data_IF_504133865230
#
_entry.id   IF_504133865230
#
_cell.length_a   1.000
_cell.length_b   1.000
_cell.length_c   1.000
_cell.angle_alpha   90.00
_cell.angle_beta   90.00
_cell.angle_gamma   90.00
#
_symmetry.space_group_name_H-M   'P 1'
#
loop_
_entity.id
_entity.type
_entity.pdbx_description
1 polymer ?
#
# COMPACT_ATOMS: atom_id res chain seq x y z
N UNK A 1 -56.11 -22.36 -32.03
CA UNK A 1 -54.65 -22.16 -32.43
C UNK A 1 -54.15 -22.45 -31.12
N UNK A 2 -53.29 -23.53 -31.17
CA UNK A 2 -52.88 -24.58 -29.84
C UNK A 2 -51.44 -23.85 -29.94
N UNK A 3 -50.72 -23.23 -28.64
CA UNK A 3 -49.91 -22.86 -28.36
C UNK A 3 -48.97 -24.31 -27.75
N UNK A 4 -48.26 -24.82 -28.33
CA UNK A 4 -46.91 -25.91 -28.17
C UNK A 4 -45.40 -25.38 -28.90
N UNK A 5 -44.50 -24.80 -28.12
CA UNK A 5 -43.59 -25.33 -28.61
C UNK A 5 -42.66 -25.26 -27.15
N UNK A 6 -42.17 -26.62 -27.06
CA UNK A 6 -41.35 -26.95 -25.76
C UNK A 6 -40.10 -26.46 -25.92
N UNK A 7 -39.36 -25.87 -25.71
CA UNK A 7 -37.98 -25.80 -25.84
C UNK A 7 -37.21 -26.50 -24.75
N UNK A 8 -36.59 -28.06 -25.55
CA UNK A 8 -35.94 -28.61 -25.06
C UNK A 8 -34.58 -28.45 -24.52
N UNK A 9 -34.62 -28.01 -23.45
CA UNK A 9 -33.31 -27.79 -23.02
C UNK A 9 -32.22 -28.87 -22.71
N UNK A 10 -31.14 -29.37 -23.56
CA UNK A 10 -30.17 -30.46 -23.79
C UNK A 10 -29.44 -30.38 -22.42
N UNK A 11 -29.80 -31.17 -21.81
CA UNK A 11 -28.81 -31.39 -20.37
C UNK A 11 -27.06 -32.01 -21.47
N UNK A 12 -26.75 -30.80 -21.25
CA UNK A 12 -24.86 -31.68 -21.23
C UNK A 12 -24.57 -32.35 -20.07
N UNK A 13 -23.82 -33.73 -20.43
CA UNK A 13 -23.40 -34.91 -18.81
C UNK A 13 -22.16 -33.67 -18.74
N UNK A 14 -21.98 -33.55 -17.31
CA UNK A 14 -20.89 -33.20 -16.70
C UNK A 14 -19.40 -33.97 -16.93
N UNK A 15 -19.17 -33.44 -18.52
CA UNK A 15 -17.65 -33.72 -18.98
C UNK A 15 -16.59 -33.28 -17.80
N UNK A 16 -16.01 -33.87 -16.74
CA UNK A 16 -15.06 -33.44 -16.04
C UNK A 16 -13.85 -32.90 -17.03
N UNK A 17 -13.74 -31.37 -17.20
CA UNK A 17 -13.05 -30.87 -17.71
C UNK A 17 -11.78 -30.67 -17.23
N UNK A 18 -10.79 -31.82 -16.97
CA UNK A 18 -9.43 -31.93 -16.24
C UNK A 18 -8.28 -31.45 -17.42
N UNK A 19 -8.89 -29.92 -17.35
CA UNK A 19 -7.97 -29.20 -17.73
C UNK A 19 -6.64 -29.38 -17.40
N UNK A 20 -6.09 -30.11 -17.72
CA UNK A 20 -4.25 -30.25 -17.11
C UNK A 20 -3.32 -28.90 -17.74
N UNK A 21 -4.03 -27.51 -17.01
CA UNK A 21 -3.38 -26.97 -16.91
C UNK A 21 -1.62 -26.90 -16.62
N UNK A 22 -0.80 -26.55 -17.73
CA UNK A 22 0.67 -26.21 -17.89
C UNK A 22 0.70 -25.60 -16.44
N UNK A 23 1.57 -26.02 -15.17
CA UNK A 23 1.69 -25.19 -14.18
C UNK A 23 2.84 -24.20 -14.53
N UNK A 24 2.57 -23.21 -14.94
CA UNK A 24 3.56 -22.13 -15.63
C UNK A 24 3.85 -21.32 -14.35
N UNK A 25 4.73 -21.71 -13.75
CA UNK A 25 6.04 -20.62 -12.30
C UNK A 25 4.93 -20.55 -11.90
N UNK A 26 5.87 -21.16 -10.56
CA UNK A 26 5.49 -21.18 -8.78
C UNK A 26 5.78 -19.61 -8.69
N UNK A 27 5.36 -19.03 -7.67
CA UNK A 27 5.47 -17.26 -7.10
C UNK A 27 5.02 -17.72 -5.69
N UNK A 28 5.71 -16.67 -4.71
CA UNK A 28 5.25 -15.74 -3.89
C UNK A 28 4.65 -14.75 -3.49
N UNK A 29 3.24 -14.92 -2.60
CA UNK A 29 3.06 -13.71 -2.51
C UNK A 29 3.02 -13.29 -1.03
N UNK A 30 3.44 -11.98 -0.53
CA UNK A 30 3.26 -11.36 0.49
C UNK A 30 2.12 -11.28 1.44
N UNK A 31 1.64 -12.11 2.07
CA UNK A 31 0.41 -12.05 3.01
C UNK A 31 0.32 -10.56 4.09
N UNK A 32 1.72 -11.18 4.93
CA UNK A 32 1.66 -9.75 5.73
C UNK A 32 3.27 -9.43 5.71
N UNK A 33 3.45 -8.29 6.40
CA UNK A 33 5.64 -8.13 7.04
C UNK A 33 5.42 -6.69 6.16
N UNK A 34 6.88 -6.43 6.18
CA UNK A 34 6.94 -4.91 5.52
C UNK A 34 6.86 -4.80 3.74
N UNK A 35 7.29 -5.99 3.68
CA UNK A 35 6.56 -6.19 1.68
C UNK A 35 5.36 -7.01 1.48
N UNK A 36 4.50 -6.59 2.50
CA UNK A 36 2.80 -7.22 2.04
C UNK A 36 2.26 -6.44 0.66
N UNK A 37 2.07 -7.59 -0.11
CA UNK A 37 1.69 -7.52 -1.56
C UNK A 37 2.26 -8.03 -2.38
N UNK A 38 3.30 -7.62 -2.33
CA UNK A 38 4.65 -8.06 -3.23
C UNK A 38 4.73 -9.34 -3.51
N UNK A 39 4.37 -9.62 -5.13
CA UNK A 39 4.75 -11.31 -5.34
C UNK A 39 5.90 -11.46 -5.76
N UNK A 40 6.75 -12.67 -5.91
CA UNK A 40 8.07 -12.79 -6.13
C UNK A 40 7.96 -14.18 -7.15
N UNK A 41 8.41 -14.11 -8.05
CA UNK A 41 7.90 -15.20 -9.53
C UNK A 41 10.04 -16.21 -9.16
N UNK A 42 9.35 -17.39 -8.66
CA UNK A 42 10.26 -18.65 -8.45
C UNK A 42 10.89 -19.11 -9.85
N UNK A 43 12.05 -18.26 -10.39
CA UNK A 43 12.34 -18.67 -11.98
C UNK A 43 13.91 -19.21 -11.69
N UNK A 44 14.33 -19.29 -10.61
CA UNK A 44 15.59 -20.12 -10.07
C UNK A 44 15.23 -21.04 -9.78
N UNK A 45 16.55 -22.60 -9.85
CA UNK A 45 16.31 -23.53 -8.79
C UNK A 45 16.18 -23.46 -7.60
N UNK A 46 17.11 -21.77 -6.91
CA UNK A 46 16.87 -21.89 -5.45
C UNK A 46 17.01 -20.39 -5.46
N UNK A 47 15.57 -19.85 -4.72
CA UNK A 47 15.18 -18.77 -4.29
C UNK A 47 15.66 -18.20 -2.89
N UNK A 48 16.51 -17.80 -2.19
CA UNK A 48 16.61 -17.41 -0.80
C UNK A 48 15.69 -16.11 -0.09
N UNK A 49 15.18 -16.63 0.72
CA UNK A 49 14.23 -15.41 1.88
C UNK A 49 14.92 -15.57 3.02
N UNK A 50 14.85 -14.01 2.68
CA UNK A 50 16.00 -13.45 4.26
C UNK A 50 15.95 -12.34 4.24
N UNK A 51 16.43 -11.55 5.62
CA UNK A 51 16.15 -9.91 5.45
C UNK A 51 18.21 -8.90 4.88
N UNK A 52 18.51 -10.10 4.60
CA UNK A 52 20.08 -9.52 3.61
C UNK A 52 20.22 -8.69 2.39
N UNK A 53 21.49 -8.50 2.04
CA UNK A 53 21.36 -8.26 1.04
C UNK A 53 21.93 -9.65 -0.49
N UNK A 54 22.05 -10.63 0.31
CA UNK A 54 22.06 -11.55 -0.83
C UNK A 54 21.00 -12.62 -0.71
N UNK A 55 19.56 -12.16 -0.07
CA UNK A 55 18.39 -13.04 -0.03
C UNK A 55 17.31 -12.12 -1.04
N UNK A 56 17.60 -13.25 -2.39
CA UNK A 56 16.26 -12.41 -3.21
C UNK A 56 14.90 -12.28 -3.24
N UNK A 57 14.10 -13.08 -2.52
CA UNK A 57 12.93 -12.11 -1.69
C UNK A 57 13.40 -12.00 -0.31
N UNK A 58 13.41 -10.34 -0.18
CA UNK A 58 13.57 -9.69 0.46
C UNK A 58 12.47 -9.28 1.64
N UNK A 59 13.13 -9.56 2.84
CA UNK A 59 12.36 -9.13 3.80
C UNK A 59 13.02 -8.25 5.25
N UNK A 60 12.25 -7.52 5.26
CA UNK A 60 13.46 -6.20 5.97
C UNK A 60 12.46 -6.24 7.65
N UNK A 61 11.51 -7.31 8.03
CA UNK A 61 11.26 -7.88 9.13
C UNK A 61 12.80 -7.85 10.28
N UNK A 62 12.19 -7.25 11.52
CA UNK A 62 13.43 -7.68 12.39
C UNK A 62 13.39 -9.15 12.71
N UNK A 63 12.45 -10.03 12.57
CA UNK A 63 12.28 -11.11 13.01
C UNK A 63 12.66 -12.53 12.22
N UNK A 64 12.99 -11.70 10.93
CA UNK A 64 13.79 -12.68 9.90
C UNK A 64 14.85 -12.23 9.57
N UNK A 65 15.66 -13.30 9.74
CA UNK A 65 17.23 -13.94 9.47
C UNK A 65 17.68 -12.93 8.47
N UNK A 66 18.91 -12.82 8.06
CA UNK A 66 19.55 -12.78 7.14
C UNK A 66 19.47 -13.66 5.90
N UNK A 67 19.70 -14.92 6.11
CA UNK A 67 19.32 -15.56 4.94
C UNK A 67 18.50 -16.90 6.40
N UNK A 68 16.92 -16.82 5.60
CA UNK A 68 16.24 -17.27 6.83
C UNK A 68 15.82 -18.36 6.27
N UNK A 69 14.92 -18.98 5.01
CA UNK A 69 14.93 -20.06 4.26
C UNK A 69 15.16 -20.06 3.18
N UNK A 70 14.78 -21.38 2.53
CA UNK A 70 15.07 -21.43 0.58
C UNK A 70 13.89 -22.02 0.71
N UNK A 71 13.65 -21.96 -0.83
CA UNK A 71 12.82 -23.08 -1.79
C UNK A 71 13.40 -22.92 -2.75
N UNK A 72 13.67 -24.39 -2.91
CA UNK A 72 14.78 -25.12 -4.32
C UNK A 72 13.05 -25.92 -4.82
N UNK A 73 13.69 -25.45 -6.39
CA UNK A 73 12.32 -26.10 -7.49
C UNK A 73 13.46 -27.29 -7.41
N UNK A 74 12.42 -28.39 -7.51
CA UNK A 74 13.05 -29.96 -8.30
C UNK A 74 12.14 -30.23 -9.44
N UNK A 75 12.46 -30.10 -10.62
CA UNK A 75 10.77 -30.65 -11.49
C UNK A 75 10.07 -29.48 -11.34
N UNK A 76 8.78 -30.24 -11.07
CA UNK A 76 7.46 -29.37 -10.84
C UNK A 76 7.21 -29.26 -9.30
N UNK A 77 8.29 -29.60 -8.18
CA UNK A 77 8.26 -29.94 -6.55
C UNK A 77 8.73 -28.81 -6.29
N UNK A 78 8.40 -27.81 -5.29
CA UNK A 78 9.05 -26.97 -4.45
C UNK A 78 9.01 -27.25 -3.23
N UNK A 79 10.54 -27.06 -2.71
CA UNK A 79 10.79 -27.53 -1.65
C UNK A 79 11.15 -26.66 -0.58
N UNK A 80 10.21 -26.18 0.80
CA UNK A 80 10.98 -25.12 1.15
C UNK A 80 12.13 -25.80 2.43
N UNK A 81 13.22 -25.08 2.50
CA UNK A 81 14.43 -25.26 3.83
C UNK A 81 14.31 -24.40 4.97
N UNK A 82 14.08 -24.44 5.76
CA UNK A 82 14.87 -23.36 6.82
C UNK A 82 16.13 -23.55 7.12
N UNK A 83 16.72 -22.45 6.76
CA UNK A 83 18.68 -21.97 6.87
C UNK A 83 19.02 -21.93 8.09
N UNK A 84 18.47 -22.63 9.24
CA UNK A 84 19.06 -22.43 10.71
C UNK A 84 18.41 -21.12 10.91
N UNK A 85 17.34 -21.02 10.91
CA UNK A 85 17.11 -19.22 11.49
C UNK A 85 16.50 -19.19 12.45
N UNK A 86 16.72 -17.72 13.64
CA UNK A 86 16.64 -17.40 14.55
C UNK A 86 15.40 -17.88 15.47
N UNK A 87 14.19 -17.38 14.46
CA UNK A 87 12.83 -17.30 15.22
C UNK A 87 11.77 -19.01 14.49
N UNK A 88 12.55 -19.71 13.03
CA UNK A 88 12.18 -20.55 12.83
C UNK A 88 10.94 -20.47 11.32
N UNK A 89 11.20 -21.40 10.89
CA UNK A 89 9.96 -21.29 9.63
C UNK A 89 8.79 -22.36 9.96
N UNK A 90 7.37 -21.84 9.78
CA UNK A 90 6.43 -22.68 9.77
C UNK A 90 5.83 -23.08 8.67
N UNK A 91 5.55 -24.01 8.43
CA UNK A 91 4.02 -24.07 6.98
C UNK A 91 2.99 -24.97 7.49
N UNK A 92 1.78 -24.89 7.20
CA UNK A 92 0.76 -25.33 7.83
C UNK A 92 0.35 -25.46 8.83
N UNK A 93 1.06 -24.31 9.65
CA UNK A 93 1.10 -24.64 11.40
C UNK A 93 2.18 -25.03 12.32
N UNK A 94 2.74 -25.72 11.74
CA UNK A 94 4.43 -26.92 11.99
C UNK A 94 5.11 -25.79 11.85
N UNK A 95 6.26 -26.24 12.74
CA UNK A 95 7.86 -25.75 12.52
C UNK A 95 8.36 -26.75 11.46
N UNK A 96 8.94 -26.03 10.63
CA UNK A 96 9.68 -27.20 9.45
C UNK A 96 10.80 -26.73 9.21
N UNK A 97 11.71 -27.72 8.90
CA UNK A 97 13.17 -28.13 8.95
C UNK A 97 13.17 -27.74 6.96
N UNK A 98 12.40 -28.67 6.25
CA UNK A 98 12.11 -29.27 5.22
C UNK A 98 10.92 -29.81 4.95
N UNK A 99 9.95 -28.82 3.99
CA UNK A 99 8.59 -29.38 3.94
C UNK A 99 8.13 -29.31 1.57
N UNK A 100 7.47 -30.06 1.50
CA UNK A 100 7.43 -30.11 0.28
C UNK A 100 6.23 -28.88 0.22
N UNK A 101 6.15 -27.81 -0.59
CA UNK A 101 5.44 -27.32 -1.03
C UNK A 101 3.66 -27.47 -1.82
N UNK A 102 2.44 -26.96 -1.63
CA UNK A 102 1.68 -27.07 -1.87
C UNK A 102 0.52 -26.16 -2.37
N UNK A 103 0.02 -26.08 -3.29
CA UNK A 103 -0.50 -24.49 -3.81
C UNK A 103 -1.41 -24.52 -2.80
N UNK A 104 -1.25 -22.98 -2.72
CA UNK A 104 -1.87 -22.42 -1.70
C UNK A 104 -1.65 -22.36 -0.01
N UNK A 105 -0.44 -22.87 0.38
CA UNK A 105 0.50 -23.23 0.95
C UNK A 105 0.81 -21.60 1.94
N UNK A 106 0.32 -21.56 2.97
CA UNK A 106 1.38 -20.60 4.01
C UNK A 106 2.50 -20.66 4.71
N UNK A 107 3.48 -19.88 4.54
CA UNK A 107 4.64 -20.23 5.17
C UNK A 107 4.63 -18.38 6.02
N UNK A 108 4.83 -19.00 7.19
CA UNK A 108 5.33 -18.10 8.62
C UNK A 108 6.75 -17.92 8.41
N UNK A 109 7.61 -17.01 8.29
CA UNK A 109 9.12 -16.81 8.09
C UNK A 109 9.07 -15.44 9.33
N UNK A 110 9.97 -16.09 10.69
CA UNK A 110 10.45 -15.13 11.41
C UNK A 110 8.79 -15.10 12.37
N UNK A 111 8.84 -13.77 12.82
CA UNK A 111 7.99 -13.67 13.72
C UNK A 111 6.63 -13.03 13.28
N UNK A 112 6.32 -12.56 11.94
CA UNK A 112 5.32 -11.55 11.47
C UNK A 112 5.20 -11.84 9.81
N UNK A 113 6.24 -12.04 9.14
CA UNK A 113 6.23 -11.93 7.39
C UNK A 113 5.30 -13.37 6.95
N UNK A 114 4.19 -13.72 6.71
CA UNK A 114 3.31 -14.58 6.06
C UNK A 114 3.48 -14.30 4.46
N UNK A 115 3.79 -15.55 4.10
CA UNK A 115 4.01 -15.55 2.54
C UNK A 115 2.77 -17.00 2.07
N UNK A 116 2.27 -16.49 0.95
CA UNK A 116 1.08 -17.42 -0.12
C UNK A 116 2.51 -18.22 -0.93
N UNK A 117 2.48 -19.33 -1.03
CA UNK A 117 3.24 -19.89 -2.69
C UNK A 117 1.94 -20.49 -3.40
N UNK A 118 2.37 -20.24 -4.42
CA UNK A 118 1.03 -20.76 -5.05
C UNK A 118 1.59 -20.82 -6.51
N UNK A 119 1.12 -21.85 -7.74
CA UNK A 119 1.25 -21.79 -9.26
C UNK A 119 0.18 -21.16 -9.88
N UNK A 120 0.73 -20.31 -10.72
CA UNK A 120 0.06 -19.47 -11.32
C UNK A 120 -0.21 -19.79 -12.54
N UNK A 121 -1.16 -19.42 -13.76
CA UNK A 121 -1.20 -19.36 -14.66
C UNK A 121 -1.11 -17.68 -15.11
N UNK A 122 -0.74 -17.40 -16.18
CA UNK A 122 -0.27 -15.66 -16.78
C UNK A 122 -1.59 -15.12 -16.33
N UNK A 123 -2.60 -15.67 -16.58
CA UNK A 123 -4.05 -14.55 -16.32
C UNK A 123 -4.25 -14.32 -14.99
N UNK A 124 -4.01 -15.39 -14.14
CA UNK A 124 -4.33 -15.27 -12.72
C UNK A 124 -3.09 -14.17 -12.34
N UNK A 125 -2.03 -14.25 -12.33
CA UNK A 125 -1.31 -12.77 -11.85
C UNK A 125 -1.34 -11.82 -12.59
N UNK A 126 -2.28 -11.55 -13.46
CA UNK A 126 -2.38 -10.31 -13.73
C UNK A 126 -4.14 -9.63 -13.19
N UNK A 127 -4.54 -10.80 -13.07
CA UNK A 127 -5.74 -10.34 -11.87
C UNK A 127 -5.36 -9.86 -11.04
N UNK A 128 -4.99 -11.23 -10.06
CA UNK A 128 -4.26 -10.94 -8.38
C UNK A 128 -3.57 -9.97 -8.46
N UNK A 129 -2.56 -9.58 -9.17
CA UNK A 129 -1.92 -8.32 -8.95
C UNK A 129 -3.01 -7.03 -9.51
N UNK A 130 -3.87 -6.64 -9.93
CA UNK A 130 -5.03 -5.80 -9.88
C UNK A 130 -5.74 -5.54 -8.93
N UNK A 131 -5.99 -6.87 -8.32
CA UNK A 131 -6.94 -6.94 -7.31
C UNK A 131 -6.19 -6.26 -5.90
N UNK A 132 -5.00 -7.34 -5.85
CA UNK A 132 -4.31 -6.40 -4.76
C UNK A 132 -3.81 -4.73 -5.20
N UNK A 133 -3.57 -4.61 -5.96
CA UNK A 133 -2.89 -2.74 -6.34
C UNK A 133 -4.17 -2.23 -6.12
N UNK A 134 -5.44 -2.40 -6.75
CA UNK A 134 -6.77 -2.25 -6.13
C UNK A 134 -7.35 -2.06 -4.98
N UNK A 135 -6.63 -3.03 -4.47
CA UNK A 135 -7.10 -3.02 -2.49
C UNK A 135 -6.40 -1.93 -1.92
N UNK A 136 -5.07 -1.35 -2.23
CA UNK A 136 -4.14 -0.23 -1.30
C UNK A 136 -4.84 0.72 -2.00
N UNK A 137 -5.93 1.06 -2.89
CA UNK A 137 -5.70 2.52 -2.95
C UNK A 137 -7.69 2.76 -2.53
N UNK A 138 -7.51 4.26 -2.75
CA UNK A 138 -9.22 4.96 -2.46
C UNK A 138 -9.52 5.03 -3.82
N UNK A 139 -11.00 4.40 -3.68
CA UNK A 139 -12.19 3.89 -4.28
C UNK A 139 -12.52 5.48 -5.47
N UNK A 140 -12.63 6.80 -4.53
CA UNK A 140 -12.80 7.78 -5.03
C UNK A 140 -11.61 8.40 -6.23
N UNK A 141 -10.12 8.71 -5.18
CA UNK A 141 -9.28 9.25 -5.52
C UNK A 141 -7.93 8.75 -6.73
N UNK A 142 -8.29 7.11 -6.15
CA UNK A 142 -7.25 6.19 -7.11
C UNK A 142 -5.58 6.26 -6.36
N UNK A 143 -5.38 7.49 -4.89
CA UNK A 143 -4.27 7.53 -4.86
C UNK A 143 -4.14 6.19 -3.80
N UNK A 144 -2.91 6.05 -2.91
CA UNK A 144 -3.22 5.11 -1.69
C UNK A 144 -3.82 5.81 -0.38
N UNK A 145 -4.42 4.27 -0.24
CA UNK A 145 -5.51 4.21 0.96
C UNK A 145 -5.08 4.64 2.47
N UNK A 146 -5.81 5.18 3.40
CA UNK A 146 -5.57 4.76 4.93
C UNK A 146 -4.70 3.24 5.14
N UNK A 147 -4.86 2.18 5.34
CA UNK A 147 -4.57 0.99 5.14
C UNK A 147 -3.01 0.73 4.99
N UNK A 148 -2.92 1.15 3.57
CA UNK A 148 -1.73 1.56 3.05
C UNK A 148 -0.20 2.86 3.75
N UNK A 149 -1.37 3.48 3.97
CA UNK A 149 -0.42 4.73 4.61
C UNK A 149 0.08 4.33 6.13
N UNK A 150 -1.07 3.72 6.73
CA UNK A 150 -0.53 3.34 7.72
C UNK A 150 0.82 1.79 7.90
N UNK A 151 0.96 1.26 7.30
CA UNK A 151 1.58 0.36 7.51
C UNK A 151 2.90 1.00 6.88
N UNK A 152 2.72 1.74 5.48
CA UNK A 152 3.77 2.34 5.23
C UNK A 152 4.69 3.24 5.57
N UNK A 153 3.98 4.46 6.88
CA UNK A 153 4.38 5.36 7.27
C UNK A 153 5.45 4.36 8.74
N UNK A 154 5.02 3.39 9.56
CA UNK A 154 5.67 2.13 10.15
C UNK A 154 6.94 1.88 9.75
N UNK A 155 7.17 1.19 8.39
CA UNK A 155 8.31 0.89 7.72
C UNK A 155 9.34 2.15 7.23
N UNK A 156 8.89 3.24 7.22
CA UNK A 156 9.31 4.53 6.75
C UNK A 156 9.97 5.18 7.58
N UNK A 157 9.34 4.89 8.59
CA UNK A 157 10.00 5.37 9.91
C UNK A 157 11.27 5.16 10.52
N UNK A 158 10.77 3.33 10.84
CA UNK A 158 11.35 2.56 11.14
C UNK A 158 12.65 2.11 10.50
N UNK A 159 12.70 2.45 9.13
CA UNK A 159 14.16 1.87 7.97
C UNK A 159 15.13 3.75 8.28
N UNK A 160 14.36 4.75 8.22
CA UNK A 160 14.93 6.19 8.35
C UNK A 160 15.72 6.68 9.60
N UNK A 161 14.55 5.80 10.87
CA UNK A 161 15.16 6.20 12.31
C UNK A 161 17.03 5.47 12.16
N UNK A 162 16.67 3.92 11.74
CA UNK A 162 17.82 3.56 12.04
C UNK A 162 19.32 3.98 10.89
N UNK A 163 18.71 4.51 9.71
CA UNK A 163 20.21 4.54 8.78
C UNK A 163 20.22 6.09 8.84
N UNK A 164 19.38 6.61 9.67
CA UNK A 164 19.79 8.36 10.06
C UNK A 164 19.34 9.28 8.79
N UNK A 165 18.26 8.69 8.08
CA UNK A 165 18.20 9.61 6.86
C UNK A 165 16.79 10.46 7.37
N UNK A 166 16.62 11.83 6.45
CA UNK A 166 15.70 12.49 6.64
C UNK A 166 14.68 12.12 6.21
N UNK A 167 13.22 11.92 7.15
CA UNK A 167 12.16 11.88 6.43
C UNK A 167 11.15 12.60 7.15
N UNK A 168 10.18 13.19 6.67
CA UNK A 168 9.03 14.47 6.52
C UNK A 168 7.63 13.83 6.10
N UNK A 169 6.38 14.04 6.89
CA UNK A 169 5.16 14.09 6.96
C UNK A 169 4.66 15.27 6.33
N UNK A 170 3.85 15.16 5.44
CA UNK A 170 3.06 16.69 5.58
C UNK A 170 1.33 15.80 5.74
N UNK A 171 0.59 16.04 6.94
CA UNK A 171 -0.87 15.87 6.58
C UNK A 171 -1.78 17.55 6.25
N UNK A 172 -2.50 17.16 5.61
CA UNK A 172 -3.86 18.56 4.80
C UNK A 172 -4.91 17.66 4.81
N UNK A 173 -5.92 18.46 4.64
CA UNK A 173 -7.23 18.43 4.86
C UNK A 173 -7.59 19.40 4.18
N UNK A 174 -9.42 19.33 3.78
CA UNK A 174 -9.85 20.22 2.50
C UNK A 174 -10.39 20.99 3.68
N UNK A 175 -10.28 22.25 3.52
CA UNK A 175 -10.45 23.71 4.34
C UNK A 175 -12.74 23.79 4.12
N UNK A 176 -13.25 24.04 4.87
CA UNK A 176 -14.43 24.02 4.92
C UNK A 176 -15.08 23.07 3.80
N UNK A 177 -14.80 22.12 3.63
CA UNK A 177 -15.46 20.88 2.86
C UNK A 177 -16.76 20.31 3.06
N UNK A 178 -17.05 20.72 4.36
CA UNK A 178 -18.76 20.22 4.56
C UNK A 178 -19.96 21.89 3.44
N UNK A 179 -19.23 22.65 3.76
CA UNK A 179 -19.64 23.62 3.56
C UNK A 179 -20.01 23.87 1.58
N UNK A 180 -18.68 22.89 1.39
CA UNK A 180 -19.16 22.31 -0.16
C UNK A 180 -20.19 21.73 -0.57
N UNK A 181 -19.72 20.23 0.11
CA UNK A 181 -21.16 19.46 0.47
C UNK A 181 -22.24 19.88 0.20
N UNK A 182 -22.67 20.80 1.56
CA UNK A 182 -23.47 21.51 1.63
C UNK A 182 -24.30 22.51 0.62
N UNK A 183 -23.67 22.85 0.06
CA UNK A 183 -23.72 24.25 -1.10
C UNK A 183 -23.93 23.70 -2.92
N UNK A 184 -23.15 22.49 -3.02
CA UNK A 184 -22.86 21.82 -4.45
C UNK A 184 -22.97 20.48 -4.53
N UNK A 185 -23.84 19.96 -3.28
CA UNK A 185 -24.10 18.43 -3.28
C UNK A 185 -22.76 17.26 -2.88
N UNK A 186 -22.97 16.11 -2.14
CA UNK A 186 -22.07 15.18 -2.23
C UNK A 186 -21.42 15.33 -3.61
N UNK A 187 -22.15 14.60 -4.72
CA UNK A 187 -21.14 14.85 -5.94
C UNK A 187 -20.39 15.50 -6.46
N UNK A 188 -20.47 16.77 -6.21
CA UNK A 188 -19.38 17.77 -6.16
C UNK A 188 -18.34 18.03 -5.21
N UNK A 189 -18.89 17.68 -3.95
CA UNK A 189 -17.80 17.18 -2.82
C UNK A 189 -16.56 15.96 -3.67
N UNK A 190 -17.30 14.93 -4.03
CA UNK A 190 -16.56 14.19 -4.28
C UNK A 190 -15.78 13.86 -6.10
N UNK A 191 -16.38 14.67 -6.57
CA UNK A 191 -15.39 15.45 -7.60
C UNK A 191 -14.07 16.04 -7.79
N UNK A 192 -14.82 17.55 -6.50
CA UNK A 192 -13.43 18.43 -5.92
C UNK A 192 -12.12 16.87 -5.48
N UNK A 193 -12.49 16.29 -4.63
CA UNK A 193 -11.71 15.45 -3.72
C UNK A 193 -10.81 14.58 -4.95
N UNK A 194 -11.37 13.96 -5.81
CA UNK A 194 -10.76 13.39 -6.94
C UNK A 194 -9.78 13.82 -7.95
N UNK A 195 -10.41 15.58 -8.17
CA UNK A 195 -9.28 16.37 -8.99
C UNK A 195 -8.71 16.96 -8.13
N UNK A 196 -8.75 17.20 -7.46
CA UNK A 196 -7.65 17.59 -5.95
C UNK A 196 -6.34 16.98 -5.95
N UNK A 197 -6.90 15.60 -5.96
CA UNK A 197 -5.70 14.52 -5.77
C UNK A 197 -5.23 14.25 -7.25
N UNK A 198 -6.08 14.42 -8.43
CA UNK A 198 -5.08 14.09 -9.57
C UNK A 198 -3.60 15.52 -9.53
N UNK A 199 -4.43 16.65 -9.16
CA UNK A 199 -3.41 17.68 -9.41
C UNK A 199 -1.94 17.66 -8.43
N UNK A 200 -2.54 17.18 -6.86
CA UNK A 200 -1.59 17.12 -6.03
C UNK A 200 -0.69 15.73 -6.42
N UNK A 201 -1.09 14.69 -6.99
CA UNK A 201 -0.15 13.73 -7.67
C UNK A 201 0.72 14.34 -8.57
N UNK A 202 0.16 15.23 -9.40
CA UNK A 202 1.33 15.77 -10.35
C UNK A 202 2.22 16.67 -9.91
N UNK A 203 2.81 17.17 -8.44
CA UNK A 203 3.75 17.22 -8.02
C UNK A 203 4.27 16.63 -6.68
N UNK A 204 3.50 15.54 -6.85
CA UNK A 204 4.44 14.92 -5.78
C UNK A 204 5.61 13.75 -6.48
N UNK A 205 6.71 13.41 -6.07
CA UNK A 205 7.15 12.35 -6.02
C UNK A 205 7.54 11.31 -6.45
N UNK A 206 8.09 10.39 -7.38
CA UNK A 206 7.32 8.67 -7.70
C UNK A 206 7.78 8.20 -6.07
N UNK A 207 8.69 8.67 -5.66
CA UNK A 207 9.35 7.86 -4.25
C UNK A 207 8.65 8.24 -3.30
N UNK A 208 7.76 9.47 -3.34
CA UNK A 208 6.85 9.74 -2.11
C UNK A 208 5.74 8.78 -1.77
N UNK A 209 4.80 8.87 -0.82
CA UNK A 209 3.67 8.12 -0.72
C UNK A 209 2.39 9.21 0.09
N UNK A 210 1.71 9.55 -1.19
CA UNK A 210 0.81 10.08 -1.11
C UNK A 210 -0.44 9.20 -1.35
N UNK A 211 -1.39 9.60 0.14
CA UNK A 211 -2.78 8.95 0.50
C UNK A 211 -3.65 9.65 0.90
N UNK A 212 -5.20 9.19 0.74
CA UNK A 212 -6.31 10.00 1.81
C UNK A 212 -6.78 8.89 2.67
N UNK A 213 -6.44 9.63 4.05
CA UNK A 213 -5.98 8.85 5.42
C UNK A 213 -7.57 8.94 6.17
N UNK A 214 -8.56 9.77 5.24
CA UNK A 214 -9.80 10.22 6.29
C UNK A 214 -10.97 10.27 4.73
N UNK A 215 -12.02 11.24 5.58
CA UNK A 215 -13.12 11.64 4.41
C UNK A 215 -12.60 12.51 3.62
N UNK A 216 -11.80 13.92 4.18
CA UNK A 216 -11.48 15.32 3.47
C UNK A 216 -9.82 15.40 3.60
N UNK A 217 -9.37 14.43 4.59
CA UNK A 217 -7.79 14.10 5.00
C UNK A 217 -6.81 13.59 3.88
N UNK A 218 -5.59 13.91 3.91
CA UNK A 218 -4.47 13.47 3.19
C UNK A 218 -3.39 13.66 3.65
N UNK A 219 -2.32 12.17 3.25
CA UNK A 219 -0.97 12.66 3.68
C UNK A 219 0.16 12.17 3.02
N UNK A 220 1.24 13.03 3.10
CA UNK A 220 2.44 12.32 1.88
C UNK A 220 3.67 12.42 2.80
N UNK A 221 3.93 11.07 2.75
CA UNK A 221 5.33 10.42 3.29
C UNK A 221 6.08 11.10 2.21
N UNK A 222 7.05 11.89 2.72
CA UNK A 222 8.22 12.97 1.73
C UNK A 222 9.49 11.88 2.38
N UNK A 223 10.23 11.10 1.70
CA UNK A 223 11.42 10.18 1.60
C UNK A 223 12.80 11.36 1.66
N UNK A 224 13.85 11.16 2.42
CA UNK A 224 14.74 12.15 2.36
C UNK A 224 14.64 12.96 2.37
N UNK A 225 13.48 14.10 2.97
CA UNK A 225 13.17 15.44 2.78
C UNK A 225 13.44 15.93 4.43
N UNK A 226 13.69 16.77 4.90
CA UNK A 226 13.71 17.17 6.53
C UNK A 226 12.28 18.24 6.49
N UNK A 227 12.63 18.94 7.64
CA UNK A 227 11.42 19.91 7.85
C UNK A 227 11.33 20.69 6.80
N UNK A 228 12.03 21.67 6.41
CA UNK A 228 12.48 22.44 5.52
C UNK A 228 11.85 22.71 4.01
N UNK A 229 12.14 21.17 3.93
CA UNK A 229 11.69 20.50 2.59
C UNK A 229 10.51 19.92 2.71
N UNK A 230 9.96 19.35 3.52
CA UNK A 230 8.44 19.21 4.11
C UNK A 230 7.62 20.04 4.01
N UNK A 231 8.42 21.74 4.26
CA UNK A 231 7.16 22.83 4.36
C UNK A 231 6.72 23.33 2.97
N UNK A 232 8.46 23.18 1.75
CA UNK A 232 8.17 23.45 0.31
C UNK A 232 7.29 22.99 -0.35
N UNK A 233 7.70 21.21 0.26
CA UNK A 233 6.23 19.97 -0.38
C UNK A 233 4.63 21.03 0.06
N UNK A 234 4.50 20.91 1.34
CA UNK A 234 3.34 20.99 1.88
C UNK A 234 2.92 22.56 0.94
N UNK A 235 3.85 23.65 1.39
CA UNK A 235 2.92 24.84 0.41
C UNK A 235 2.97 24.75 -1.39
N UNK A 236 3.75 23.72 -1.83
CA UNK A 236 3.14 23.17 -3.38
C UNK A 236 1.91 22.72 -3.65
N UNK A 237 1.64 21.77 -2.33
CA UNK A 237 0.38 21.51 -1.84
C UNK A 237 -0.69 22.34 -2.34
N UNK A 238 -0.65 23.63 -1.24
CA UNK A 238 -1.44 23.96 -0.59
C UNK A 238 -2.07 25.10 -2.43
N UNK A 239 -0.44 25.76 -2.49
CA UNK A 239 -0.65 26.55 -4.28
C UNK A 239 -1.09 25.81 -5.17
N UNK A 240 -1.09 24.47 -5.26
CA UNK A 240 -2.04 23.67 -6.47
C UNK A 240 -3.10 23.54 -6.16
N UNK A 241 -3.39 23.49 -5.09
CA UNK A 241 -5.22 22.90 -4.92
C UNK A 241 -5.61 24.98 -5.31
N UNK A 242 -5.36 25.89 -4.72
CA UNK A 242 -5.81 27.47 -4.55
C UNK A 242 -6.10 27.66 -5.76
N UNK A 243 -4.61 27.49 -6.24
CA UNK A 243 -4.47 27.85 -7.99
C UNK A 243 -5.67 27.03 -8.96
N UNK A 244 -6.00 25.85 -8.75
CA UNK A 244 -7.08 25.04 -9.62
C UNK A 244 -8.51 25.39 -10.07
N UNK A 245 -8.56 25.59 -11.02
CA UNK A 245 -10.52 25.30 -10.71
C UNK A 245 -11.43 24.95 -10.89
N UNK A 246 -11.64 23.90 -9.65
CA UNK A 246 -12.56 22.95 -9.89
C UNK A 246 -13.76 23.88 -10.42
N UNK A 247 -14.16 22.95 -11.64
CA UNK A 247 -15.44 23.42 -12.48
C UNK A 247 -16.47 21.96 -12.17
N UNK A 248 -17.66 22.21 -11.53
CA UNK A 248 -18.86 21.35 -11.41
C UNK A 248 -19.94 21.64 -11.59
N UNK A 249 -20.85 21.30 -12.97
CA UNK A 249 -22.23 21.39 -13.32
C UNK A 249 -21.68 23.22 -14.35
N UNK A 250 -20.91 23.84 -14.31
CA UNK A 250 -20.40 25.19 -15.18
C UNK A 250 -20.40 26.12 -14.01
N UNK A 251 -20.03 25.67 -12.04
CA UNK A 251 -19.80 26.58 -11.62
C UNK A 251 -18.56 26.41 -11.30
N UNK A 252 -17.74 27.05 -10.77
CA UNK A 252 -16.60 27.22 -10.21
C UNK A 252 -16.25 26.94 -8.69
N UNK A 253 -15.72 26.43 -8.17
CA UNK A 253 -16.04 25.77 -6.40
C UNK A 253 -14.53 25.92 -6.22
N UNK A 254 -14.39 27.66 -5.27
CA UNK A 254 -13.19 27.44 -4.45
C UNK A 254 -12.40 26.50 -3.53
N UNK A 255 -11.78 26.08 -3.62
CA UNK A 255 -11.02 25.20 -2.32
C UNK A 255 -9.98 25.69 -1.93
N UNK A 256 -9.40 25.78 -0.55
CA UNK A 256 -8.00 25.61 -0.22
C UNK A 256 -8.17 24.60 0.76
N UNK A 257 -6.53 24.72 1.16
CA UNK A 257 -5.94 23.27 2.08
C UNK A 257 -5.24 24.04 3.32
N UNK A 258 -5.38 23.46 4.35
CA UNK A 258 -4.97 23.75 5.43
C UNK A 258 -3.45 22.48 5.73
N UNK A 259 -2.11 22.40 6.11
CA UNK A 259 -1.75 21.89 6.04
C UNK A 259 -0.51 21.90 7.61
N UNK A 260 -0.26 20.81 7.61
CA UNK A 260 0.63 20.18 9.32
C UNK A 260 1.59 19.54 8.74
N UNK A 261 3.18 20.04 9.01
CA UNK A 261 4.37 19.44 8.55
C UNK A 261 5.12 19.15 9.84
N UNK A 262 5.50 17.63 9.83
CA UNK A 262 6.59 17.09 11.19
C UNK A 262 7.68 16.30 10.17
N UNK A 263 8.58 16.38 11.22
CA UNK A 263 10.51 15.79 10.05
C UNK A 263 10.52 14.91 11.50
N UNK A 264 11.26 13.48 11.65
CA UNK A 264 12.05 12.73 12.24
C UNK A 264 13.03 13.22 12.92
N UNK A 265 13.30 14.21 12.87
CA UNK A 265 14.81 14.89 12.95
C UNK A 265 14.60 15.76 14.59
N UNK A 266 13.01 16.05 14.67
CA UNK A 266 12.78 16.07 16.21
C UNK A 266 12.82 14.93 16.76
N UNK A 267 13.85 15.72 18.30
CA UNK A 267 13.89 14.58 19.09
C UNK A 267 12.75 13.88 20.12
N UNK A 268 11.74 14.66 19.91
CA UNK A 268 10.71 14.40 20.82
C UNK A 268 9.69 13.23 19.84
N UNK A 269 10.13 13.10 18.45
CA UNK A 269 9.41 11.98 17.69
C UNK A 269 9.90 10.77 17.52
N UNK A 270 9.70 9.75 18.61
CA UNK A 270 10.36 8.64 19.34
C UNK A 270 10.08 7.16 18.42
N UNK A 271 8.60 7.36 17.64
CA UNK A 271 8.07 6.07 16.89
C UNK A 271 7.03 6.99 15.91
N UNK A 272 6.42 6.08 14.52
CA UNK A 272 5.56 6.46 13.67
C UNK A 272 4.48 6.81 14.00
N UNK A 273 4.03 6.48 15.45
CA UNK A 273 3.10 7.19 16.05
C UNK A 273 2.40 8.59 16.72
N UNK A 274 3.75 8.96 16.94
CA UNK A 274 3.93 10.44 17.60
C UNK A 274 4.41 11.17 16.23
N UNK A 275 5.20 10.66 15.42
CA UNK A 275 5.30 11.18 14.14
C UNK A 275 4.19 12.14 13.49
N UNK A 276 2.91 10.88 13.31
CA UNK A 276 1.64 11.31 12.89
C UNK A 276 1.00 12.08 13.41
N UNK A 277 1.37 11.78 14.71
CA UNK A 277 0.45 13.07 15.70
C UNK A 277 1.14 14.12 16.10
N UNK A 278 2.61 14.66 15.57
CA UNK A 278 2.76 15.75 15.30
C UNK A 278 2.18 16.11 14.38
N UNK A 279 2.31 15.93 13.03
CA UNK A 279 2.09 16.19 11.64
C UNK A 279 0.53 16.63 11.88
N UNK A 280 -0.61 15.95 12.47
CA UNK A 280 -1.99 16.44 12.89
C UNK A 280 -1.91 17.72 13.76
N UNK A 281 -1.28 17.73 14.97
CA UNK A 281 -1.33 18.50 15.43
C UNK A 281 -0.74 20.08 15.27
N UNK A 282 0.69 20.02 13.75
CA UNK A 282 0.55 21.20 12.87
C UNK A 282 -0.50 21.49 11.93
N UNK A 283 -1.61 20.67 11.70
CA UNK A 283 -2.71 20.63 10.76
C UNK A 283 -3.67 21.41 11.80
N UNK A 284 -3.83 20.90 13.17
CA UNK A 284 -4.96 21.52 13.85
C UNK A 284 -4.37 23.05 13.69
N UNK A 285 -3.17 23.49 14.39
CA UNK A 285 -2.89 24.49 14.52
C UNK A 285 -2.76 25.41 13.04
N UNK A 286 -2.48 24.91 11.84
CA UNK A 286 -3.15 25.49 10.40
C UNK A 286 -5.10 25.77 10.14
N UNK A 287 -4.78 24.80 10.55
CA UNK A 287 -7.08 24.94 10.79
C UNK A 287 -6.98 26.18 11.88
N UNK A 288 -6.78 25.81 12.85
CA UNK A 288 -7.25 26.99 14.29
C UNK A 288 -6.61 28.82 13.85
N UNK A 289 -5.61 28.72 13.02
CA UNK A 289 -4.98 30.35 13.01
C UNK A 289 -5.45 30.46 11.52
N UNK A 290 -6.25 30.30 11.23
CA UNK A 290 -7.05 30.80 9.67
C UNK A 290 -7.15 30.14 8.55
N UNK A 291 -6.64 28.98 8.38
CA UNK A 291 -6.92 27.77 7.50
C UNK A 291 -5.87 28.81 6.00
N UNK A 292 -6.04 27.85 4.90
CA UNK A 292 -5.26 27.96 4.07
C UNK A 292 -3.74 28.42 3.88
N UNK A 293 -2.82 27.79 4.53
CA UNK A 293 -1.71 27.63 5.55
C UNK A 293 -1.17 26.58 5.92
N UNK A 294 0.10 26.49 6.03
CA UNK A 294 1.10 25.05 6.19
C UNK A 294 1.72 25.84 7.61
N UNK A 295 1.77 24.77 8.88
CA UNK A 295 2.33 25.29 9.77
C UNK A 295 2.95 23.52 10.20
N UNK A 296 4.16 24.02 11.04
CA UNK A 296 5.49 23.29 11.28
C UNK A 296 5.05 22.74 12.64
N UNK A 297 5.30 21.36 12.62
CA UNK A 297 5.17 21.18 13.96
C UNK A 297 6.79 21.91 14.59
N UNK A 298 6.70 22.30 16.02
CA UNK A 298 7.80 23.29 16.95
C UNK A 298 7.44 22.61 18.07
#
# INVERSE_FOLDING_TARGET
>A
MTWDDVTRVEERPPGSVKTSSKREGACLIVLAGSAMGEMYKLTRERTVIGRGQKAQVRMLDDGVSREHCEIVMDGDKAILRDLGSTNGTFCRGSRVERQELEDGDKILVGSGTVLKFTYHDSLDETFQRQMYESSLRDDLTKIFNKKYFTDRVESEFAYSYRQKMSLALVTFDVDHFKEVNDTYGHPAGDYVLAEMALAVQAIVRVEDVFARVGGEEFSIICRGADIAQGRVIAERVRYAVSSHSFVFAGKNIPLTVSAGVAAIQDARIVDAQGFVAAADHALYEAKRTGRDRVCLWR
#
